data_IF_928204568629
#
_entry.id   IF_928204568629
#
_cell.length_a   1.000
_cell.length_b   1.000
_cell.length_c   1.000
_cell.angle_alpha   90.00
_cell.angle_beta   90.00
_cell.angle_gamma   90.00
#
_symmetry.space_group_name_H-M   'P 1'
#
loop_
_entity.id
_entity.type
_entity.pdbx_description
1 polymer ?
#
# COMPACT_ATOMS: atom_id res chain seq x y z
N UNK A 1 8.14 56.46 -34.79
CA UNK A 1 9.26 56.02 -33.99
C UNK A 1 8.04 55.37 -32.42
N UNK A 2 7.46 56.08 -31.74
CA UNK A 2 6.50 55.92 -30.93
C UNK A 2 5.95 54.82 -30.54
N UNK A 3 4.99 54.24 -31.75
CA UNK A 3 4.25 53.19 -31.53
C UNK A 3 5.20 52.03 -31.79
N UNK A 4 6.65 51.54 -32.23
CA UNK A 4 7.26 50.42 -32.53
C UNK A 4 8.21 50.33 -31.12
N UNK A 5 7.88 51.36 -30.21
CA UNK A 5 8.26 50.78 -29.04
C UNK A 5 7.96 50.36 -27.63
N UNK A 6 6.22 50.67 -27.87
CA UNK A 6 5.57 50.43 -27.01
C UNK A 6 5.34 49.04 -27.15
N UNK A 7 4.98 48.03 -28.38
CA UNK A 7 4.78 46.83 -29.24
C UNK A 7 5.90 46.04 -28.79
N UNK A 8 6.91 46.37 -28.42
CA UNK A 8 8.40 45.65 -27.98
C UNK A 8 8.34 45.30 -26.68
N UNK A 9 8.26 46.37 -25.70
CA UNK A 9 8.03 46.29 -24.37
C UNK A 9 6.94 45.05 -23.67
N UNK A 10 5.41 45.64 -24.83
CA UNK A 10 4.59 44.60 -24.17
C UNK A 10 4.63 43.66 -24.84
N UNK A 11 5.70 42.87 -25.94
CA UNK A 11 6.15 41.50 -25.94
C UNK A 11 6.71 40.90 -25.13
N UNK A 12 7.96 41.39 -24.73
CA UNK A 12 8.78 41.21 -23.43
C UNK A 12 8.13 40.95 -22.32
N UNK A 13 7.24 41.54 -21.76
CA UNK A 13 6.51 41.85 -20.41
C UNK A 13 5.69 40.54 -20.70
N UNK A 14 4.88 39.96 -21.98
CA UNK A 14 4.01 39.00 -22.24
C UNK A 14 5.03 37.70 -22.31
N UNK A 15 6.11 37.65 -22.57
CA UNK A 15 7.12 36.78 -22.94
C UNK A 15 7.62 36.26 -20.96
N UNK A 16 7.61 37.06 -20.15
CA UNK A 16 8.25 37.22 -19.25
C UNK A 16 7.16 36.66 -18.06
N UNK A 17 5.92 37.23 -18.14
CA UNK A 17 4.77 36.45 -17.78
C UNK A 17 4.13 35.50 -18.17
N UNK A 18 4.91 34.94 -19.15
CA UNK A 18 4.21 33.42 -19.84
C UNK A 18 5.41 32.53 -19.24
N UNK A 19 7.00 32.94 -19.20
CA UNK A 19 7.96 32.25 -18.40
C UNK A 19 7.44 31.81 -16.59
N UNK A 20 6.77 32.95 -16.24
CA UNK A 20 6.91 32.62 -14.89
C UNK A 20 5.66 31.64 -14.30
N UNK A 21 4.20 30.82 -15.39
CA UNK A 21 3.71 30.52 -15.20
C UNK A 21 3.54 28.70 -15.79
N UNK A 22 4.56 28.09 -15.39
CA UNK A 22 5.44 27.14 -14.93
C UNK A 22 5.41 26.54 -13.54
N UNK A 23 3.88 26.51 -12.80
CA UNK A 23 3.72 26.34 -11.43
C UNK A 23 4.28 24.77 -11.51
N UNK A 24 5.53 24.39 -11.39
CA UNK A 24 6.48 23.25 -10.70
C UNK A 24 5.51 22.72 -9.49
N UNK A 25 4.67 21.88 -10.42
CA UNK A 25 3.90 20.90 -9.44
C UNK A 25 4.97 19.84 -8.27
N UNK A 26 4.33 20.14 -7.14
CA UNK A 26 5.00 20.08 -6.14
C UNK A 26 5.65 18.49 -6.30
N UNK A 27 6.94 17.86 -5.79
CA UNK A 27 6.93 16.59 -6.02
C UNK A 27 6.59 16.34 -4.58
N UNK A 28 6.18 14.77 -4.92
CA UNK A 28 6.07 14.09 -3.78
C UNK A 28 6.25 12.73 -3.86
N UNK A 29 6.31 12.31 -2.49
CA UNK A 29 7.12 10.70 -2.52
C UNK A 29 5.67 9.87 -2.57
N UNK A 30 5.59 8.96 -3.03
CA UNK A 30 4.70 7.71 -3.15
C UNK A 30 5.27 6.33 -2.64
N UNK A 31 4.00 5.45 -2.47
CA UNK A 31 4.45 4.09 -2.33
C UNK A 31 5.47 3.83 -1.22
N UNK A 32 5.45 2.31 -1.05
CA UNK A 32 6.59 1.35 -0.20
C UNK A 32 8.10 2.20 -0.41
N UNK A 33 8.46 1.87 -1.58
CA UNK A 33 9.92 2.52 -2.24
C UNK A 33 9.94 3.80 -2.29
N UNK A 34 8.98 4.71 -1.72
CA UNK A 34 9.56 6.00 -1.68
C UNK A 34 9.76 7.09 -3.31
N UNK A 35 8.89 6.56 -4.13
CA UNK A 35 9.24 7.34 -5.41
C UNK A 35 8.88 8.42 -5.18
N UNK A 36 9.23 9.18 -6.40
CA UNK A 36 9.12 10.66 -6.62
C UNK A 36 7.80 10.38 -7.76
N UNK A 37 7.14 11.26 -7.39
CA UNK A 37 5.95 12.14 -8.15
C UNK A 37 5.90 12.85 -8.50
N UNK A 38 6.01 13.47 -9.90
CA UNK A 38 5.65 14.85 -10.23
C UNK A 38 4.77 15.01 -12.18
N UNK A 39 4.19 15.82 -11.46
CA UNK A 39 3.24 15.56 -13.05
C UNK A 39 2.08 14.23 -12.84
N UNK A 40 1.67 13.27 -12.11
CA UNK A 40 1.15 12.50 -12.08
C UNK A 40 1.85 10.98 -12.68
N UNK A 41 3.39 11.36 -12.50
CA UNK A 41 4.38 10.18 -13.29
C UNK A 41 5.21 10.16 -12.11
N UNK A 42 5.85 8.96 -11.90
CA UNK A 42 6.75 8.67 -11.19
C UNK A 42 8.56 8.41 -12.39
N UNK A 43 8.88 9.76 -11.43
CA UNK A 43 10.25 10.77 -12.39
C UNK A 43 11.28 9.77 -11.80
N UNK A 44 11.57 9.30 -10.43
CA UNK A 44 12.76 8.57 -9.98
C UNK A 44 12.24 7.47 -9.22
N UNK A 45 12.32 6.19 -9.41
CA UNK A 45 11.98 5.25 -8.67
C UNK A 45 12.69 5.58 -7.23
N UNK A 46 12.55 4.67 -6.00
CA UNK A 46 13.08 5.38 -4.97
C UNK A 46 13.79 3.92 -4.29
N UNK A 47 13.82 3.39 -3.29
CA UNK A 47 13.86 1.64 -2.89
C UNK A 47 14.01 0.71 -3.61
N UNK A 48 12.56 1.09 -3.77
CA UNK A 48 11.93 -0.35 -4.56
C UNK A 48 11.83 -0.40 -5.59
N UNK A 49 12.79 -1.23 -6.55
CA UNK A 49 12.87 -0.86 -7.84
C UNK A 49 13.55 -2.26 -8.53
N UNK A 50 13.50 -3.44 -7.98
CA UNK A 50 13.40 -5.00 -7.89
C UNK A 50 11.87 -5.40 -8.17
N UNK A 51 11.43 -6.38 -9.34
CA UNK A 51 10.91 -7.08 -9.19
C UNK A 51 10.79 -8.21 -8.50
N UNK A 52 9.91 -8.72 -7.46
CA UNK A 52 9.69 -9.90 -6.64
C UNK A 52 9.27 -11.28 -7.40
N UNK A 53 10.39 -12.30 -7.76
CA UNK A 53 9.62 -13.16 -8.88
C UNK A 53 9.34 -14.39 -7.62
N UNK A 54 9.74 -14.40 -6.65
CA UNK A 54 9.56 -15.66 -5.67
C UNK A 54 9.41 -15.42 -4.21
N UNK A 55 9.08 -16.42 -3.32
CA UNK A 55 9.54 -16.03 -1.72
C UNK A 55 10.47 -15.76 -1.28
N UNK A 56 11.83 -16.36 -1.96
CA UNK A 56 13.24 -15.75 -1.59
C UNK A 56 13.55 -14.56 -2.04
N UNK A 57 12.80 -14.03 -2.75
CA UNK A 57 13.37 -12.63 -2.84
C UNK A 57 12.51 -11.66 -1.78
N UNK A 58 11.68 -12.39 -1.17
CA UNK A 58 11.07 -11.39 -0.18
C UNK A 58 12.04 -11.02 0.93
N UNK A 59 13.28 -12.29 1.49
CA UNK A 59 13.73 -11.79 2.74
C UNK A 59 14.52 -10.46 2.58
N UNK A 60 15.04 -9.67 2.08
CA UNK A 60 15.23 -8.42 1.95
C UNK A 60 14.09 -7.09 1.98
N UNK A 61 12.82 -7.62 2.04
CA UNK A 61 11.30 -6.46 2.33
C UNK A 61 11.17 -7.04 3.19
N UNK A 62 10.82 -8.18 3.85
CA UNK A 62 10.66 -8.35 5.35
C UNK A 62 11.05 -7.52 6.48
N UNK A 63 9.98 -7.43 7.40
CA UNK A 63 10.90 -6.29 8.69
C UNK A 63 11.35 -5.27 8.22
N UNK A 64 11.17 -4.44 7.31
CA UNK A 64 11.72 -2.95 6.83
C UNK A 64 10.26 -2.31 7.24
N UNK A 65 10.40 -0.81 7.58
CA UNK A 65 9.72 0.03 7.94
C UNK A 65 8.69 0.27 7.23
N UNK A 66 7.38 0.06 7.60
CA UNK A 66 6.09 -0.13 6.16
C UNK A 66 6.06 -0.98 5.47
N UNK A 67 7.18 -2.35 5.15
CA UNK A 67 6.97 -2.99 4.69
C UNK A 67 5.54 -3.94 5.06
N UNK A 68 4.90 -4.28 3.92
CA UNK A 68 3.36 -5.18 4.65
C UNK A 68 4.25 -6.60 4.98
N UNK A 69 3.53 -8.00 5.67
CA UNK A 69 4.26 -9.12 5.69
C UNK A 69 3.19 -9.64 4.39
N UNK A 70 4.48 -9.88 3.31
CA UNK A 70 4.07 -10.93 1.73
C UNK A 70 4.70 -12.08 2.01
N UNK A 71 3.81 -12.87 1.01
CA UNK A 71 4.07 -14.00 0.55
C UNK A 71 3.75 -14.33 -1.13
N UNK A 72 4.27 -15.08 -2.19
CA UNK A 72 3.63 -15.62 -3.02
C UNK A 72 2.79 -16.94 -2.60
N UNK A 73 1.86 -17.33 -3.09
CA UNK A 73 1.30 -18.33 -2.88
C UNK A 73 1.67 -19.81 -4.45
N UNK A 74 1.08 -20.72 -4.22
CA UNK A 74 0.80 -21.56 -5.25
C UNK A 74 1.21 -21.43 -6.47
N UNK A 75 0.33 -20.38 -6.76
CA UNK A 75 -0.59 -19.57 -7.99
C UNK A 75 0.50 -18.84 -8.74
N UNK A 76 1.40 -18.35 -7.74
CA UNK A 76 2.64 -16.85 -7.82
C UNK A 76 1.70 -15.85 -7.44
N UNK A 77 0.03 -15.86 -6.86
CA UNK A 77 -0.36 -14.51 -6.51
C UNK A 77 0.10 -14.05 -4.94
N UNK A 78 0.47 -12.77 -4.89
CA UNK A 78 0.38 -12.18 -4.22
C UNK A 78 -0.17 -11.69 -3.14
N UNK A 79 0.04 -12.14 -1.87
CA UNK A 79 -0.72 -12.98 -0.66
C UNK A 79 -0.30 -11.50 1.24
N UNK A 80 -1.17 -10.69 1.12
CA UNK A 80 -0.72 -9.38 1.95
C UNK A 80 -1.29 -10.48 3.60
N UNK A 81 -0.47 -10.43 4.33
CA UNK A 81 -1.47 -10.25 5.95
C UNK A 81 -1.48 -9.49 6.71
N UNK A 82 -2.73 -9.32 7.22
CA UNK A 82 -3.40 -8.12 7.76
C UNK A 82 -2.99 -7.91 9.09
N UNK A 83 -3.06 -8.91 9.76
CA UNK A 83 -2.88 -9.80 11.36
C UNK A 83 -1.74 -9.09 11.78
N UNK A 84 -0.81 -8.92 10.76
CA UNK A 84 0.90 -8.60 10.94
C UNK A 84 0.85 -7.06 11.07
N UNK A 85 0.04 -6.09 10.40
CA UNK A 85 0.27 -4.83 10.68
C UNK A 85 -1.11 -4.19 10.58
N UNK A 86 -1.43 -5.02 11.62
CA UNK A 86 -2.74 -4.01 11.53
C UNK A 86 -2.83 -3.08 12.80
N UNK A 87 -1.46 -2.91 13.70
CA UNK A 87 -1.06 -1.76 14.45
C UNK A 87 -0.44 -1.06 13.74
N UNK A 88 0.69 -0.67 12.71
CA UNK A 88 1.19 -0.04 12.28
C UNK A 88 1.00 0.56 10.77
N UNK A 89 -0.31 -0.40 10.36
CA UNK A 89 -0.48 -0.77 8.64
C UNK A 89 1.24 -0.79 7.79
N UNK A 90 0.75 -0.92 6.30
CA UNK A 90 2.16 -1.01 5.77
C UNK A 90 1.90 -0.64 4.32
N UNK A 91 2.56 -0.78 3.56
CA UNK A 91 2.92 -0.52 1.93
C UNK A 91 2.96 -1.68 1.28
N UNK A 92 2.31 -1.47 -0.53
CA UNK A 92 3.14 -1.98 -1.52
C UNK A 92 2.61 -1.25 -2.69
N UNK A 93 4.03 -1.67 -3.68
CA UNK A 93 4.06 -1.00 -4.54
C UNK A 93 3.79 -2.17 -5.79
N UNK A 94 2.34 -2.24 -6.77
CA UNK A 94 2.48 -3.10 -7.78
C UNK A 94 2.34 -2.62 -8.41
N UNK A 95 3.13 -3.24 -9.35
CA UNK A 95 3.21 -2.59 -11.20
C UNK A 95 2.08 -3.21 -11.76
N UNK A 96 1.82 -2.57 -12.59
CA UNK A 96 0.27 -3.30 -14.18
C UNK A 96 0.90 -3.00 -15.04
N UNK A 97 0.10 -3.79 -15.75
CA UNK A 97 0.85 -3.73 -17.74
C UNK A 97 -0.44 -2.87 -17.78
N UNK A 98 -1.40 -2.28 -17.68
CA UNK A 98 -2.64 -1.58 -18.34
C UNK A 98 -3.72 -0.54 -17.58
N UNK A 99 -3.52 -0.52 -16.38
CA UNK A 99 -4.44 0.22 -15.37
C UNK A 99 -4.44 1.21 -15.44
N UNK A 100 -5.58 1.96 -15.45
CA UNK A 100 -5.70 3.51 -15.33
C UNK A 100 -6.54 4.11 -14.74
N UNK A 101 -7.82 3.34 -13.86
CA UNK A 101 -8.91 4.01 -13.14
C UNK A 101 -9.48 2.76 -12.21
N UNK A 102 -9.04 1.63 -12.41
CA UNK A 102 -9.80 0.11 -11.72
C UNK A 102 -8.39 -0.35 -11.01
N UNK A 103 -8.91 -1.15 -9.52
CA UNK A 103 -8.25 -2.58 -9.49
C UNK A 103 -8.88 -3.34 -8.44
N UNK A 104 -8.65 -4.60 -8.16
CA UNK A 104 -9.10 -5.34 -8.02
C UNK A 104 -8.51 -6.54 -6.89
N UNK A 105 -8.91 -6.77 -5.76
CA UNK A 105 -8.25 -7.85 -4.92
C UNK A 105 -9.05 -8.88 -4.19
N UNK A 106 -9.12 -10.56 -3.73
CA UNK A 106 -9.90 -11.10 -2.93
C UNK A 106 -9.21 -10.88 -1.87
N UNK A 107 -10.29 -10.47 -0.80
CA UNK A 107 -9.97 -10.50 0.44
C UNK A 107 -10.41 -12.05 1.13
N UNK A 108 -10.01 -12.87 2.20
CA UNK A 108 -10.06 -14.29 2.24
C UNK A 108 -10.03 -13.76 4.23
N UNK A 109 -11.02 -14.43 4.97
CA UNK A 109 -11.53 -14.26 6.56
C UNK A 109 -11.07 -15.84 6.80
N UNK A 110 -10.68 -16.08 7.42
CA UNK A 110 -9.92 -17.68 7.83
C UNK A 110 -9.88 -17.95 9.64
N UNK A 111 -9.85 -18.96 10.26
CA UNK A 111 -9.43 -19.29 11.69
C UNK A 111 -8.50 -20.48 11.63
N UNK A 112 -7.61 -20.85 10.66
CA UNK A 112 -6.78 -21.91 11.50
C UNK A 112 -7.42 -22.64 10.67
N UNK A 113 -8.06 -23.18 9.70
CA UNK A 113 -8.74 -24.30 9.44
C UNK A 113 -9.74 -24.71 10.45
N UNK A 114 -10.39 -24.44 11.35
CA UNK A 114 -11.38 -24.05 12.37
C UNK A 114 -12.92 -23.33 11.50
N UNK A 115 -13.62 -23.43 12.57
CA UNK A 115 -15.30 -22.10 11.86
C UNK A 115 -14.96 -21.38 12.23
N UNK A 116 -15.09 -20.44 11.18
CA UNK A 116 -15.12 -18.96 11.10
C UNK A 116 -15.87 -18.08 11.80
N UNK A 117 -16.87 -19.04 12.13
CA UNK A 117 -18.43 -18.38 13.52
C UNK A 117 -17.44 -18.43 15.29
N UNK A 118 -16.28 -19.19 15.18
CA UNK A 118 -15.41 -18.99 16.85
C UNK A 118 -15.00 -17.77 16.22
N UNK A 119 -13.94 -16.78 15.72
CA UNK A 119 -13.31 -15.98 15.31
C UNK A 119 -14.53 -14.17 15.17
N UNK A 120 -15.54 -14.53 14.34
CA UNK A 120 -16.02 -13.71 13.47
C UNK A 120 -17.08 -13.75 14.74
N UNK A 121 -17.44 -12.00 14.73
CA UNK A 121 -18.71 -11.25 15.66
C UNK A 121 -19.88 -11.20 15.40
N UNK A 122 -21.00 -11.15 16.49
CA UNK A 122 -21.99 -10.86 16.05
C UNK A 122 -22.32 -9.55 15.45
N UNK A 123 -23.50 -9.08 14.72
CA UNK A 123 -24.60 -8.05 14.62
C UNK A 123 -24.86 -7.37 15.72
N UNK A 124 -24.82 -6.43 15.91
CA UNK A 124 -23.98 -4.80 15.49
C UNK A 124 -22.86 -4.77 15.36
N UNK A 125 -22.31 -4.64 16.48
CA UNK A 125 -20.93 -4.64 16.56
C UNK A 125 -19.99 -5.19 15.56
N UNK A 126 -20.33 -6.51 15.24
CA UNK A 126 -19.06 -7.30 14.42
C UNK A 126 -18.74 -6.94 13.26
N UNK A 127 -19.26 -6.41 12.70
CA UNK A 127 -18.59 -5.04 11.39
C UNK A 127 -17.43 -4.31 12.30
N UNK A 128 -17.66 -3.53 13.28
CA UNK A 128 -16.63 -3.07 14.06
C UNK A 128 -15.44 -3.82 14.33
N UNK A 129 -15.64 -4.88 14.86
CA UNK A 129 -14.24 -5.76 15.13
C UNK A 129 -13.89 -6.11 14.06
N UNK A 130 -14.77 -6.51 12.79
CA UNK A 130 -13.75 -7.13 11.83
C UNK A 130 -13.65 -6.26 10.52
N UNK A 131 -13.55 -4.76 10.53
CA UNK A 131 -12.84 -3.89 9.77
C UNK A 131 -11.62 -3.66 9.32
N UNK A 132 -11.60 -3.84 7.84
CA UNK A 132 -10.03 -3.79 7.67
C UNK A 132 -9.94 -2.90 6.54
N UNK A 133 -9.40 -1.45 6.93
CA UNK A 133 -8.90 0.00 6.34
C UNK A 133 -8.06 0.12 5.61
N UNK A 134 -8.31 0.76 4.21
CA UNK A 134 -6.89 0.44 3.51
C UNK A 134 -7.10 2.17 2.41
N UNK A 135 -6.15 2.09 1.66
CA UNK A 135 -6.33 3.29 0.68
C UNK A 135 -5.19 2.98 -0.42
N UNK A 136 -5.39 3.93 -1.55
CA UNK A 136 -4.65 3.54 -2.60
C UNK A 136 -4.27 4.86 -3.04
N UNK A 137 -3.10 4.82 -4.32
CA UNK A 137 -3.25 5.85 -5.22
C UNK A 137 -2.79 7.50 -4.26
N UNK A 138 -2.20 7.85 -3.70
CA UNK A 138 -2.13 8.75 -2.31
C UNK A 138 -0.93 8.48 -2.21
N UNK A 139 0.44 10.17 -1.93
CA UNK A 139 1.48 10.18 -1.58
C UNK A 139 1.53 9.74 0.11
N UNK A 140 2.83 9.64 0.23
CA UNK A 140 2.97 8.71 1.32
C UNK A 140 2.60 9.97 3.02
N UNK A 141 2.90 10.99 2.56
CA UNK A 141 2.51 11.79 3.80
C UNK A 141 1.27 11.79 3.91
N UNK A 142 -0.06 11.98 3.11
CA UNK A 142 -1.01 11.39 3.11
C UNK A 142 -1.57 10.17 3.93
N UNK A 143 -0.82 9.09 3.60
CA UNK A 143 -0.36 7.75 4.20
C UNK A 143 -0.54 7.67 5.76
N UNK A 144 0.75 8.26 6.18
CA UNK A 144 1.09 8.62 7.55
C UNK A 144 0.31 9.34 8.46
N UNK A 145 -0.31 10.30 7.74
CA UNK A 145 -1.95 10.74 8.52
C UNK A 145 -2.43 10.24 9.15
N UNK A 146 -3.36 9.34 7.59
CA UNK A 146 -4.38 8.37 7.53
C UNK A 146 -4.52 7.25 8.81
N UNK A 147 -3.25 6.69 9.30
CA UNK A 147 -3.09 6.12 10.01
C UNK A 147 -3.50 6.36 11.49
N UNK A 148 -3.87 7.65 11.95
CA UNK A 148 -4.11 8.25 12.82
C UNK A 148 -6.13 8.15 13.16
N UNK A 149 -6.23 7.97 11.19
CA UNK A 149 -8.31 7.72 11.27
C UNK A 149 -8.08 9.03 10.09
N UNK A 150 -9.39 9.43 9.40
CA UNK A 150 -9.88 10.29 8.14
C UNK A 150 -9.91 11.94 9.34
N UNK A 151 -9.61 12.34 8.54
CA UNK A 151 -9.06 13.77 8.78
C UNK A 151 -10.75 14.28 9.59
N UNK A 152 -10.47 15.19 10.17
CA UNK A 152 -11.16 15.74 11.78
C UNK A 152 -12.04 17.15 10.49
N UNK A 153 -11.31 17.35 9.50
CA UNK A 153 -12.33 18.53 8.74
C UNK A 153 -13.59 18.23 8.66
N UNK A 154 -14.02 19.00 9.66
CA UNK A 154 -15.67 18.63 9.70
C UNK A 154 -16.15 19.27 8.86
N UNK A 155 -17.00 18.53 7.51
CA UNK A 155 -17.60 18.86 6.48
C UNK A 155 -19.39 19.27 6.85
N UNK A 156 -19.53 20.38 6.56
CA UNK A 156 -20.96 20.89 6.72
C UNK A 156 -21.86 19.27 5.69
N UNK A 157 -22.51 18.94 6.73
CA UNK A 157 -23.71 17.40 5.91
C UNK A 157 -24.37 18.86 5.76
N UNK A 158 -24.95 18.65 4.24
CA UNK A 158 -25.76 19.77 4.15
C UNK A 158 -27.46 19.44 5.30
N UNK A 159 -28.09 20.14 5.43
CA UNK A 159 -29.56 20.34 6.59
C UNK A 159 -30.00 19.09 6.32
N UNK A 160 -30.00 18.14 4.99
CA UNK A 160 -31.17 17.15 4.68
C UNK A 160 -30.62 16.26 4.63
N UNK A 161 -29.00 15.48 5.27
CA UNK A 161 -28.16 14.22 5.07
C UNK A 161 -28.85 13.48 6.51
N UNK A 162 -28.89 12.55 6.26
CA UNK A 162 -29.67 11.33 7.15
C UNK A 162 -28.56 11.17 8.51
N UNK A 163 -27.42 11.37 8.31
CA UNK A 163 -26.20 11.43 9.10
C UNK A 163 -26.94 12.45 10.21
N UNK A 164 -26.95 14.41 9.62
CA UNK A 164 -27.34 15.25 10.59
C UNK A 164 -28.53 15.02 11.14
N UNK A 165 -30.00 14.20 10.04
CA UNK A 165 -31.00 14.43 10.71
C UNK A 165 -31.17 13.26 11.84
N UNK A 166 -30.03 12.34 12.09
CA UNK A 166 -29.97 11.49 13.44
C UNK A 166 -29.00 11.87 14.10
N UNK A 167 -28.26 12.72 14.02
CA UNK A 167 -27.30 13.58 15.14
C UNK A 167 -25.81 13.48 15.36
N UNK A 168 -25.46 12.40 13.78
CA UNK A 168 -24.06 12.00 13.70
C UNK A 168 -23.19 12.90 13.22
N UNK A 169 -21.94 12.85 13.18
CA UNK A 169 -20.81 13.00 12.20
C UNK A 169 -20.17 12.94 10.82
N UNK A 170 -19.98 14.02 10.04
CA UNK A 170 -19.75 13.62 8.51
C UNK A 170 -18.40 13.82 8.88
N UNK A 171 -17.70 12.65 8.20
CA UNK A 171 -15.80 12.91 8.25
C UNK A 171 -15.45 12.95 6.63
N UNK A 172 -14.59 13.59 6.31
CA UNK A 172 -13.77 13.29 4.87
C UNK A 172 -13.49 12.03 4.35
N UNK A 173 -13.63 11.43 4.11
CA UNK A 173 -13.41 10.30 3.47
C UNK A 173 -11.55 9.80 3.21
N UNK A 174 -11.04 9.61 4.30
CA UNK A 174 -10.02 8.62 3.76
C UNK A 174 -9.16 8.51 3.11
N UNK A 175 -10.13 6.96 3.15
CA UNK A 175 -9.99 5.41 2.12
C UNK A 175 -11.36 5.01 2.65
N UNK A 176 -11.10 3.35 2.65
CA UNK A 176 -11.64 2.77 2.40
C UNK A 176 -11.78 1.54 3.28
N UNK A 177 -12.64 0.84 4.04
CA UNK A 177 -12.79 -0.36 4.82
C UNK A 177 -14.00 -1.71 4.38
N UNK A 178 -13.53 -2.82 4.52
CA UNK A 178 -14.41 -3.64 4.58
C UNK A 178 -14.49 -4.90 5.75
N UNK A 179 -15.40 -5.22 6.09
CA UNK A 179 -15.42 -6.00 6.57
C UNK A 179 -16.30 -7.45 6.78
N UNK A 180 -16.27 -8.27 7.48
CA UNK A 180 -17.63 -9.31 7.82
C UNK A 180 -18.33 -9.06 9.44
N UNK A 181 -19.55 -9.84 9.45
CA UNK A 181 -19.81 -10.15 10.79
C UNK A 181 -21.41 -11.13 10.47
N UNK A 182 -21.45 -11.59 11.33
CA UNK A 182 -22.61 -12.51 11.08
C UNK A 182 -24.02 -12.47 12.07
N UNK A 183 -25.28 -13.22 11.52
CA UNK A 183 -26.22 -13.00 12.24
C UNK A 183 -26.83 -13.82 11.84
N UNK A 184 -27.34 -14.95 13.17
CA UNK A 184 -27.64 -16.35 13.20
C UNK A 184 -27.09 -17.23 12.24
N UNK A 185 -26.63 -18.08 11.38
CA UNK A 185 -26.05 -18.69 10.67
C UNK A 185 -25.10 -17.87 9.86
N UNK A 186 -25.73 -17.32 9.36
CA UNK A 186 -24.98 -16.38 8.13
C UNK A 186 -24.06 -15.41 8.42
N UNK A 187 -22.69 -15.00 7.60
CA UNK A 187 -22.12 -14.32 7.35
C UNK A 187 -22.95 -13.04 6.56
N UNK A 188 -22.24 -12.07 6.60
CA UNK A 188 -22.47 -10.67 6.61
C UNK A 188 -21.12 -9.94 5.94
N UNK A 189 -20.99 -9.13 4.52
CA UNK A 189 -20.02 -8.60 4.28
C UNK A 189 -20.19 -7.08 4.03
N UNK A 190 -19.16 -6.07 4.49
CA UNK A 190 -19.60 -5.04 4.58
C UNK A 190 -18.50 -4.56 3.38
N UNK A 191 -18.68 -2.95 2.70
CA UNK A 191 -17.78 -2.18 2.40
C UNK A 191 -18.40 -1.01 2.52
N UNK A 192 -17.22 -0.13 2.90
CA UNK A 192 -17.66 1.65 3.25
C UNK A 192 -16.70 2.48 2.70
N UNK A 193 -16.58 3.79 3.38
CA UNK A 193 -15.51 4.67 2.98
C UNK A 193 -14.98 4.93 4.78
N UNK A 194 -14.14 5.20 4.91
CA UNK A 194 -13.26 5.04 6.59
C UNK A 194 -14.31 6.23 7.04
N UNK A 195 -14.66 6.24 7.52
CA UNK A 195 -15.89 7.01 8.72
C UNK A 195 -16.99 7.47 8.52
N UNK A 196 -17.36 6.70 7.30
CA UNK A 196 -19.34 6.38 7.37
C UNK A 196 -19.83 5.38 7.84
N UNK A 197 -21.00 5.38 8.25
CA UNK A 197 -21.97 4.41 8.31
C UNK A 197 -22.25 3.18 7.68
N UNK A 198 -22.30 1.97 7.89
CA UNK A 198 -22.48 1.02 7.25
C UNK A 198 -23.29 1.04 5.70
N UNK A 199 -23.03 1.35 4.38
CA UNK A 199 -23.51 1.41 3.35
C UNK A 199 -23.50 0.44 2.78
N UNK A 200 -22.48 -0.66 2.34
CA UNK A 200 -23.08 -1.35 1.50
C UNK A 200 -22.89 -2.92 2.39
N UNK A 201 -23.79 -3.53 2.90
CA UNK A 201 -24.27 -4.63 3.92
C UNK A 201 -24.88 -5.52 2.72
N UNK A 202 -24.39 -7.17 2.82
CA UNK A 202 -24.99 -8.27 1.98
C UNK A 202 -24.52 -9.33 2.97
N UNK A 203 -25.42 -10.22 2.63
CA UNK A 203 -25.05 -11.65 3.24
C UNK A 203 -24.59 -12.24 2.36
N UNK A 204 -23.61 -12.70 2.71
CA UNK A 204 -22.76 -14.15 1.91
C UNK A 204 -23.69 -15.57 1.98
N UNK A 205 -23.76 -15.85 0.59
CA UNK A 205 -24.83 -16.57 0.30
C UNK A 205 -24.25 -18.11 0.65
N UNK A 206 -23.06 -18.09 -0.13
CA UNK A 206 -22.54 -19.40 0.48
C UNK A 206 -21.85 -19.65 1.58
N UNK A 207 -21.21 -18.62 2.33
CA UNK A 207 -20.30 -18.94 3.69
C UNK A 207 -21.47 -18.47 4.64
N UNK A 208 -21.24 -19.75 5.70
CA UNK A 208 -22.17 -19.07 6.61
C UNK A 208 -20.98 -19.40 7.99
N UNK A 209 -21.63 -19.39 9.31
CA UNK A 209 -20.45 -19.25 10.53
C UNK A 209 -20.02 -20.32 10.97
N UNK A 210 -20.22 -21.50 10.35
CA UNK A 210 -19.30 -23.11 9.95
C UNK A 210 -18.74 -23.22 9.28
N UNK A 211 -18.36 -22.03 7.95
CA UNK A 211 -17.63 -22.23 7.15
C UNK A 211 -16.16 -22.21 7.82
N UNK A 212 -14.92 -22.52 7.08
CA UNK A 212 -14.10 -22.54 7.13
C UNK A 212 -13.00 -21.33 6.87
N UNK A 213 -13.55 -20.52 5.55
CA UNK A 213 -12.96 -19.34 5.31
C UNK A 213 -14.30 -18.89 4.64
N UNK A 214 -14.64 -17.32 4.29
CA UNK A 214 -15.05 -16.70 3.49
C UNK A 214 -14.48 -15.97 2.65
N UNK A 215 -14.84 -15.62 1.40
CA UNK A 215 -14.05 -15.06 0.74
C UNK A 215 -15.03 -14.14 -0.61
N UNK A 216 -14.58 -13.08 -0.36
CA UNK A 216 -14.78 -12.18 -1.33
C UNK A 216 -13.34 -11.23 -2.27
N UNK A 217 -14.34 -11.07 -3.26
CA UNK A 217 -13.74 -10.13 -4.12
C UNK A 217 -14.10 -8.33 -4.58
N UNK A 218 -12.73 -8.04 -3.91
CA UNK A 218 -12.94 -6.35 -3.91
C UNK A 218 -12.52 -5.86 -4.90
N UNK A 219 -13.63 -5.18 -5.40
CA UNK A 219 -13.49 -3.87 -6.95
C UNK A 219 -13.22 -2.51 -6.74
N UNK A 220 -12.67 -1.88 -6.81
CA UNK A 220 -12.31 -0.47 -6.73
C UNK A 220 -12.34 0.76 -8.11
N UNK A 221 -13.58 0.86 -8.34
CA UNK A 221 -13.50 1.94 -9.64
C UNK A 221 -13.80 3.42 -9.37
N UNK A 222 -13.66 3.97 -10.88
CA UNK A 222 -13.79 5.59 -10.94
C UNK A 222 -15.13 5.97 -11.08
N UNK A 223 -15.86 5.31 -11.15
CA UNK A 223 -17.67 5.23 -10.82
C UNK A 223 -18.23 5.48 -9.97
N UNK A 224 -19.76 5.90 -9.83
CA UNK A 224 -20.45 6.37 -9.02
C UNK A 224 -20.56 5.32 -7.82
N UNK A 225 -20.46 3.97 -8.20
CA UNK A 225 -20.20 2.66 -7.33
C UNK A 225 -19.12 2.42 -7.52
N UNK A 226 -17.77 3.45 -6.78
CA UNK A 226 -17.07 2.51 -7.02
C UNK A 226 -16.01 1.83 -6.05
N UNK A 227 -17.21 1.01 -5.51
CA UNK A 227 -16.79 -0.44 -4.90
C UNK A 227 -17.78 -1.39 -5.21
N UNK A 228 -17.26 -2.70 -5.58
CA UNK A 228 -18.36 -3.77 -5.64
C UNK A 228 -17.16 -4.94 -4.85
N UNK A 229 -18.13 -5.97 -4.13
CA UNK A 229 -17.95 -6.79 -3.68
C UNK A 229 -18.54 -7.82 -4.29
N UNK A 230 -17.98 -8.66 -4.84
CA UNK A 230 -18.46 -9.88 -5.52
C UNK A 230 -18.25 -11.20 -5.08
N UNK A 231 -19.06 -12.09 -5.50
CA UNK A 231 -18.54 -13.80 -4.84
C UNK A 231 -17.48 -13.67 -5.82
N UNK A 232 -16.99 -14.66 -5.54
CA UNK A 232 -15.79 -15.41 -6.28
C UNK A 232 -16.58 -16.76 -6.97
N UNK A 233 -16.41 -16.64 -7.77
CA UNK A 233 -17.09 -17.43 -8.99
C UNK A 233 -18.51 -17.77 -9.04
N UNK A 234 -19.22 -17.78 -10.40
CA UNK A 234 -20.34 -18.34 -10.86
C UNK A 234 -21.98 -17.34 -11.19
N UNK A 235 -21.73 -16.10 -10.70
CA UNK A 235 -23.34 -15.47 -10.45
C UNK A 235 -23.05 -14.30 -10.60
N UNK A 236 -22.98 -13.85 -11.98
CA UNK A 236 -22.84 -12.31 -11.92
C UNK A 236 -24.33 -11.39 -11.19
N UNK A 237 -23.96 -11.18 -9.79
CA UNK A 237 -24.66 -10.16 -9.23
C UNK A 237 -24.29 -9.46 -7.99
N UNK A 238 -23.81 -8.69 -9.28
CA UNK A 238 -23.18 -7.53 -8.67
C UNK A 238 -23.79 -6.94 -8.28
N UNK A 239 -23.84 -6.36 -6.66
CA UNK A 239 -24.37 -5.13 -5.61
C UNK A 239 -23.86 -4.17 -6.17
N UNK A 240 -24.55 -2.68 -7.28
CA UNK A 240 -23.98 -1.76 -6.67
C UNK A 240 -24.48 -1.42 -5.46
N UNK A 241 -23.46 -0.68 -4.80
CA UNK A 241 -23.25 -0.55 -3.49
C UNK A 241 -23.55 1.40 -3.64
N UNK A 242 -24.67 1.60 -2.63
CA UNK A 242 -24.74 3.31 -2.64
C UNK A 242 -23.52 3.84 -2.32
N UNK A 243 -23.26 5.02 -2.54
CA UNK A 243 -21.58 5.62 -2.32
C UNK A 243 -21.64 6.04 -0.75
N UNK A 244 -22.45 6.69 0.13
CA UNK A 244 -22.66 7.09 0.87
C UNK A 244 -23.73 7.35 2.02
N UNK A 245 -24.27 7.53 3.00
CA UNK A 245 -25.25 7.78 3.64
C UNK A 245 -24.76 9.13 4.08
N UNK A 246 -23.91 9.69 4.42
CA UNK A 246 -23.55 11.42 4.66
C UNK A 246 -23.50 12.28 4.05
N UNK A 247 -23.24 11.68 2.40
CA UNK A 247 -23.09 12.37 1.81
C UNK A 247 -24.22 12.65 0.48
N UNK A 248 -25.23 13.30 0.48
CA UNK A 248 -26.62 12.91 -0.62
C UNK A 248 -25.58 13.57 -2.00
N UNK A 249 -25.17 14.35 -2.06
CA UNK A 249 -24.75 15.30 -3.34
C UNK A 249 -23.87 14.51 -4.53
N UNK A 250 -23.96 14.17 -4.99
CA UNK A 250 -23.69 13.44 -5.97
C UNK A 250 -21.96 13.46 -6.66
N UNK A 251 -22.18 15.30 -6.62
CA UNK A 251 -20.89 16.07 -6.97
C UNK A 251 -19.61 15.94 -5.87
N UNK A 252 -20.23 15.94 -5.05
CA UNK A 252 -19.35 16.12 -3.85
C UNK A 252 -17.98 14.97 -3.16
N UNK A 253 -19.49 13.74 -3.56
CA UNK A 253 -19.18 11.96 -3.36
C UNK A 253 -17.73 12.37 -4.55
N UNK A 254 -17.90 12.26 -5.84
CA UNK A 254 -16.76 12.33 -6.92
C UNK A 254 -15.68 13.28 -6.42
N UNK A 255 -16.02 14.08 -5.39
CA UNK A 255 -14.62 15.09 -5.19
C UNK A 255 -14.12 14.77 -4.29
N UNK A 256 -15.00 14.11 -3.33
CA UNK A 256 -14.51 13.40 -2.19
C UNK A 256 -13.99 12.43 -2.06
N UNK A 257 -14.12 11.54 -2.88
CA UNK A 257 -13.55 9.93 -2.85
C UNK A 257 -11.91 10.04 -3.51
N UNK A 258 -10.75 9.45 -2.87
CA UNK A 258 -9.68 9.16 -3.68
C UNK A 258 -10.00 8.02 -4.91
N UNK A 259 -9.11 8.27 -6.37
CA UNK A 259 -9.69 7.60 -7.29
C UNK A 259 -8.74 6.84 -7.48
N UNK A 260 -8.90 5.43 -7.97
CA UNK A 260 -8.24 4.36 -8.06
C UNK A 260 -6.98 4.31 -9.52
N UNK A 261 -6.32 5.37 -9.47
CA UNK A 261 -5.37 5.60 -10.54
C UNK A 261 -3.94 4.95 -10.33
N UNK A 262 -3.39 4.86 -11.41
CA UNK A 262 -1.95 4.08 -11.33
C UNK A 262 -1.10 5.49 -11.57
N UNK A 263 0.04 5.31 -11.61
CA UNK A 263 0.86 6.36 -12.20
C UNK A 263 1.64 5.57 -13.23
N UNK A 264 2.16 6.37 -14.24
CA UNK A 264 3.08 6.17 -14.60
C UNK A 264 4.43 5.95 -14.93
N UNK A 265 5.62 4.62 -14.27
CA UNK A 265 7.12 5.06 -14.19
C UNK A 265 7.09 5.77 -15.87
N UNK A 266 8.36 6.70 -16.05
CA UNK A 266 9.38 7.38 -16.25
C UNK A 266 10.90 7.46 -16.16
N UNK A 267 10.95 6.92 -14.91
CA UNK A 267 12.32 6.90 -14.61
C UNK A 267 13.20 6.19 -16.14
N UNK A 268 13.63 7.10 -16.25
CA UNK A 268 15.45 6.94 -17.56
C UNK A 268 16.41 5.95 -17.06
N UNK A 269 16.44 5.79 -15.79
CA UNK A 269 17.78 4.81 -15.26
C UNK A 269 17.22 3.42 -14.90
N UNK A 270 15.76 2.61 -15.33
CA UNK A 270 15.08 1.73 -15.19
C UNK A 270 14.23 1.26 -16.15
N UNK A 271 14.51 0.94 -17.38
CA UNK A 271 14.17 0.68 -18.59
C UNK A 271 13.08 -0.76 -18.81
N UNK A 272 13.64 -1.46 -17.90
CA UNK A 272 13.12 -2.60 -17.76
C UNK A 272 11.29 -3.05 -17.02
N UNK A 273 11.14 -1.63 -17.12
CA UNK A 273 9.37 -1.81 -16.87
C UNK A 273 9.03 -1.97 -17.92
N UNK A 274 9.16 -1.64 -19.39
CA UNK A 274 7.89 -1.70 -20.08
C UNK A 274 7.17 -2.40 -20.26
N UNK A 275 6.89 -3.30 -19.71
CA UNK A 275 5.50 -4.59 -19.91
C UNK A 275 4.73 -4.25 -18.66
N UNK A 276 5.43 -3.53 -18.01
CA UNK A 276 4.09 -3.13 -16.42
C UNK A 276 4.34 -1.38 -16.14
N UNK A 277 4.30 -0.57 -17.30
CA UNK A 277 4.75 0.51 -17.13
C UNK A 277 4.24 1.37 -15.69
N UNK A 278 2.75 0.74 -14.85
CA UNK A 278 2.22 1.59 -14.44
C UNK A 278 2.68 1.06 -12.54
N UNK A 279 2.47 1.74 -11.96
CA UNK A 279 2.59 1.59 -10.74
C UNK A 279 0.82 1.78 -9.96
N UNK A 280 0.70 0.98 -9.18
CA UNK A 280 -0.55 1.28 -7.62
C UNK A 280 0.51 1.19 -6.53
N UNK A 281 0.73 2.35 -5.65
CA UNK A 281 0.42 2.63 -4.40
C UNK A 281 -0.50 1.83 -3.70
N UNK A 282 -0.51 0.67 -2.77
CA UNK A 282 -1.77 0.13 -2.08
C UNK A 282 -1.03 0.23 -0.63
N UNK A 283 -2.31 0.65 0.17
CA UNK A 283 -1.89 0.81 1.87
C UNK A 283 -2.62 0.06 2.83
N UNK A 284 -2.53 -0.35 3.53
CA UNK A 284 -2.89 -1.01 4.38
C UNK A 284 -3.29 -0.07 5.80
N UNK A 285 -4.08 0.19 6.19
CA UNK A 285 -3.79 1.06 7.54
C UNK A 285 -3.95 0.17 9.14
N UNK A 286 -4.07 0.66 10.06
CA UNK A 286 -3.54 -0.01 11.13
C UNK A 286 -5.67 -0.06 11.44
N UNK A 287 -5.44 -0.10 12.24
CA UNK A 287 -7.40 -0.29 12.67
C UNK A 287 -7.43 0.37 13.10
N UNK A 288 -6.53 1.42 14.15
CA UNK A 288 -7.14 2.78 14.44
C UNK A 288 -7.50 3.84 13.84
N UNK A 289 -7.12 3.57 12.55
CA UNK A 289 -7.59 4.14 11.44
C UNK A 289 -9.22 4.33 11.34
N UNK A 290 -9.51 3.03 11.63
CA UNK A 290 -11.56 2.85 11.59
C UNK A 290 -11.69 3.03 12.63
N UNK A 291 -12.92 3.49 13.17
CA UNK A 291 -13.98 3.95 14.19
C UNK A 291 -14.54 3.15 14.75
N UNK A 292 -15.18 2.49 16.55
CA UNK A 292 -16.09 2.21 16.66
C UNK A 292 -17.28 2.91 16.38
N UNK A 293 -18.67 2.61 15.60
CA UNK A 293 -19.54 3.12 15.63
C UNK A 293 -20.91 2.68 16.15
N UNK A 294 -21.60 3.57 17.08
CA UNK A 294 -23.23 3.76 17.80
C UNK A 294 -23.80 3.41 16.74
N UNK A 295 -24.60 3.15 16.19
CA UNK A 295 -25.57 3.71 15.12
C UNK A 295 -24.76 4.87 14.10
N UNK A 296 -25.22 6.07 14.17
CA UNK A 296 -24.69 7.05 13.55
C UNK A 296 -23.45 8.10 14.38
N UNK A 297 -23.43 7.31 15.01
CA UNK A 297 -22.30 8.18 16.21
C UNK A 297 -21.41 7.16 15.97
N UNK A 298 -20.15 8.57 16.34
CA UNK A 298 -18.51 7.96 15.82
C UNK A 298 -18.17 7.63 17.68
N UNK A 299 -17.39 7.15 18.21
CA UNK A 299 -16.32 6.47 19.01
C UNK A 299 -14.86 6.58 19.00
N UNK A 300 -14.51 7.95 19.06
CA UNK A 300 -13.26 8.57 19.04
C UNK A 300 -12.41 7.82 19.90
N UNK A 301 -13.05 7.17 21.56
CA UNK A 301 -11.86 6.92 22.33
C UNK A 301 -12.26 5.34 23.04
N UNK A 302 -12.33 5.05 21.64
CA UNK A 302 -13.14 3.13 21.84
C UNK A 302 -12.34 2.85 20.49
N UNK A 303 -10.47 2.19 21.06
CA UNK A 303 -10.27 1.79 20.22
C UNK A 303 -10.99 0.20 19.62
N UNK A 304 -10.20 -0.12 18.28
CA UNK A 304 -10.93 -1.12 17.91
C UNK A 304 -9.59 -2.46 17.54
N UNK A 305 -9.79 -3.14 18.24
CA UNK A 305 -8.95 -4.49 18.95
C UNK A 305 -8.79 -5.14 17.19
N UNK A 306 -9.53 -5.11 15.99
CA UNK A 306 -9.06 -5.68 15.24
C UNK A 306 -9.57 -6.89 14.96
N UNK A 307 -9.21 -7.85 13.60
CA UNK A 307 -10.19 -8.50 13.21
C UNK A 307 -9.62 -10.07 14.17
N UNK A 308 -10.38 -10.66 14.82
CA UNK A 308 -10.14 -11.66 15.58
C UNK A 308 -9.86 -12.79 15.04
N UNK A 309 -10.15 -13.26 13.65
CA UNK A 309 -9.94 -13.77 12.56
C UNK A 309 -8.59 -13.24 11.45
N UNK A 310 -7.74 -14.59 10.78
CA UNK A 310 -7.19 -14.01 10.12
C UNK A 310 -7.47 -13.67 8.80
N UNK A 311 -7.13 -12.30 8.40
CA UNK A 311 -7.54 -12.21 7.02
C UNK A 311 -5.89 -12.30 5.76
N UNK A 312 -6.51 -12.46 4.69
CA UNK A 312 -5.49 -12.29 3.66
C UNK A 312 -6.23 -11.42 2.45
N UNK A 313 -4.94 -10.71 1.76
CA UNK A 313 -5.28 -9.70 0.84
C UNK A 313 -4.74 -10.10 -0.32
N UNK A 314 -5.42 -10.82 -1.55
CA UNK A 314 -4.57 -11.30 -2.83
C UNK A 314 -5.14 -10.61 -4.19
N UNK A 315 -3.80 -9.71 -4.60
CA UNK A 315 -3.73 -9.85 -6.10
C UNK A 315 -3.09 -10.60 -7.08
N UNK A 316 -4.24 -10.57 -8.18
CA UNK A 316 -3.62 -11.36 -8.89
C UNK A 316 -2.07 -11.57 -9.45
N UNK A 317 -1.16 -12.52 -9.31
CA UNK A 317 -0.02 -12.25 -10.11
C UNK A 317 0.58 -12.38 -11.26
N UNK A 318 -0.61 -12.80 -12.37
CA UNK A 318 -0.68 -12.48 -13.62
C UNK A 318 -0.88 -11.36 -14.01
N UNK A 319 -1.57 -10.45 -13.34
CA UNK A 319 -1.54 -8.91 -13.52
C UNK A 319 -1.04 -8.05 -12.79
N UNK A 320 -1.01 -8.41 -11.62
CA UNK A 320 0.55 -7.60 -10.76
C UNK A 320 1.46 -7.91 -10.70
N UNK A 321 2.90 -7.38 -10.27
CA UNK A 321 3.96 -7.79 -10.14
C UNK A 321 4.65 -7.15 -8.61
N UNK A 322 5.29 -7.34 -8.02
CA UNK A 322 5.68 -6.53 -6.71
C UNK A 322 6.84 -6.27 -6.81
N UNK A 323 7.26 -4.42 -6.33
CA UNK A 323 7.85 -4.04 -6.76
C UNK A 323 8.43 -3.89 -5.20
N UNK A 324 10.43 -4.55 -5.02
CA UNK A 324 10.83 -4.99 -3.71
C UNK A 324 12.63 -3.76 -3.76
N UNK A 325 12.91 -3.93 -2.66
CA UNK A 325 14.16 -3.35 -2.91
C UNK A 325 14.98 -4.15 -3.21
N UNK A 326 16.28 -3.68 -3.78
CA UNK A 326 17.44 -3.81 -4.66
C UNK A 326 17.82 -4.46 -3.25
N UNK A 327 18.99 -5.87 -3.60
CA UNK A 327 19.76 -6.49 -2.89
C UNK A 327 21.00 -5.48 -2.43
N UNK A 328 21.08 -5.37 -1.14
CA UNK A 328 22.41 -4.55 -1.10
C UNK A 328 23.42 -6.13 -1.23
N UNK A 329 24.23 -5.98 -2.31
CA UNK A 329 25.59 -6.39 -2.62
C UNK A 329 26.21 -6.31 -1.06
N UNK A 330 26.81 -7.22 0.03
CA UNK A 330 27.23 -7.20 1.19
C UNK A 330 28.85 -7.31 0.29
N UNK A 331 29.72 -6.25 0.11
CA UNK A 331 30.78 -6.21 -0.42
C UNK A 331 31.63 -7.00 0.20
N UNK A 332 31.78 -8.10 0.55
CA UNK A 332 33.05 -8.25 1.82
C UNK A 332 34.26 -7.86 0.92
N UNK A 333 34.70 -6.87 1.96
CA UNK A 333 35.80 -6.77 1.29
C UNK A 333 37.00 -7.98 2.17
N UNK A 334 37.41 -8.30 1.22
CA UNK A 334 38.85 -9.42 1.28
C UNK A 334 40.14 -8.34 1.86
N UNK A 335 40.18 -8.28 3.16
CA UNK A 335 41.36 -7.68 3.99
C UNK A 335 42.42 -9.18 3.35
N UNK A 336 43.55 -8.67 2.50
CA UNK A 336 44.42 -9.43 2.02
C UNK A 336 45.43 -8.95 3.14
N UNK A 337 45.11 -9.61 4.32
CA UNK A 337 46.63 -9.40 5.34
C UNK A 337 47.15 -10.83 5.18
N UNK A 338 48.21 -11.19 4.24
CA UNK A 338 49.07 -12.40 5.07
C UNK A 338 50.31 -12.24 4.37
N UNK A 339 51.37 -11.45 3.92
CA UNK A 339 52.39 -11.84 3.01
C UNK A 339 53.29 -11.55 3.84
N UNK A 340 53.80 -11.54 4.93
CA UNK A 340 55.01 -11.37 5.87
C UNK A 340 55.39 -12.32 6.66
N UNK A 341 55.80 -13.36 6.51
CA UNK A 341 57.06 -14.00 7.23
C UNK A 341 57.05 -15.49 6.70
N UNK A 342 58.36 -15.89 5.78
CA UNK A 342 59.28 -16.63 5.83
C UNK A 342 60.58 -16.21 4.67
N UNK A 343 61.66 -15.78 5.10
CA UNK A 343 62.74 -14.88 4.84
C UNK A 343 63.62 -15.08 5.59
N UNK A 344 64.18 -16.59 6.68
CA UNK A 344 65.25 -16.80 7.21
C UNK A 344 65.52 -18.56 7.08
N UNK A 345 66.94 -18.86 6.45
CA UNK A 345 67.64 -19.82 6.75
C UNK A 345 67.64 -20.57 5.49
N UNK A 346 68.62 -20.29 4.46
CA UNK A 346 69.66 -20.95 3.53
C UNK A 346 70.73 -20.18 2.92
N UNK A 347 71.73 -19.27 3.46
CA UNK A 347 73.10 -19.17 2.90
C UNK A 347 73.83 -18.95 4.10
N UNK A 348 74.91 -19.90 4.69
CA UNK A 348 76.05 -20.02 4.62
C UNK A 348 76.59 -21.79 5.19
N UNK A 349 77.08 -22.24 3.79
CA UNK A 349 78.60 -22.85 4.17
C UNK A 349 79.42 -23.07 2.49
N UNK A 350 80.31 -22.37 2.21
CA UNK A 350 80.92 -22.93 1.66
C UNK A 350 82.10 -21.96 2.05
N UNK A 351 83.55 -22.27 2.64
CA UNK A 351 85.06 -22.32 2.50
C UNK A 351 85.45 -20.58 2.32
N UNK A 352 86.52 -20.21 3.01
CA UNK A 352 88.04 -20.76 2.62
C UNK A 352 88.50 -19.91 3.89
N UNK A 353 89.25 -20.69 5.02
CA UNK A 353 91.02 -21.43 4.47
C UNK A 353 91.90 -20.77 5.41
N UNK A 354 93.21 -20.96 5.97
CA UNK A 354 94.21 -20.12 6.59
C UNK A 354 94.10 -19.96 7.63
N UNK A 355 94.89 -19.77 8.81
CA UNK A 355 96.45 -19.97 8.98
C UNK A 355 96.79 -21.13 10.26
N UNK A 356 97.06 -21.91 10.78
CA UNK A 356 98.49 -22.00 11.04
C UNK A 356 99.14 -22.07 12.63
N UNK A 357 99.47 -23.62 13.28
CA UNK A 357 100.47 -23.49 14.48
C UNK A 357 100.05 -22.40 15.67
N UNK A 358 100.24 -23.19 16.67
CA UNK A 358 101.26 -24.08 16.96
C UNK A 358 101.18 -24.56 18.73
N UNK A 359 102.37 -25.54 18.97
CA UNK A 359 102.84 -26.47 20.10
C UNK A 359 101.23 -26.95 21.43
N UNK A 360 101.68 -27.95 22.01
CA UNK A 360 102.88 -28.14 22.56
C UNK A 360 102.60 -29.96 23.36
N UNK A 361 103.07 -30.78 23.23
CA UNK A 361 103.28 -31.72 24.58
C UNK A 361 102.55 -33.24 23.99
#
# INVERSE_FOLDING_TARGET
MLRVRFTTLLVILLAIWTSHCVMSEEATLVGYGRHTMVNNKITQLGTARRVAKNNEDLEDYKGTENACDVKFDENGDIVLNYNTVRETGCAVDLMHRYLTFMFEFDATLSNDNKEIGECLQAMPDGFNANLVPFVHSIGFEHFEKLKEGPYEEYISCDREDECRQGGGECLKPGGLEFGWAYSGDNVHVTMQPIGEPIVCERTHEHDGVNSLKSEINVQVDDHISWFKIEKVKRYLASSVCPSFKCLNHHDEIKNRLIKPITWRIEDKNHEDFDSYPQMLAFYLLPQKASFQREGKNIKRNSPLDGPNCKIEIKFSGQEYKLLINEKVETTTEKTTEDTIGEITEEITEETTEVEESVEES
#
